data_IF_530850443339
#
_entry.id   IF_530850443339
#
_cell.length_a   1.000
_cell.length_b   1.000
_cell.length_c   1.000
_cell.angle_alpha   90.00
_cell.angle_beta   90.00
_cell.angle_gamma   90.00
#
_symmetry.space_group_name_H-M   'P 1'
#
loop_
_entity.id
_entity.type
_entity.pdbx_description
1 polymer ?
#
# COMPACT_ATOMS: atom_id res chain seq x y z
N UNK A 1 -23.45 23.94 10.29
CA UNK A 1 -23.31 23.38 9.23
C UNK A 1 -22.20 24.27 8.39
N UNK A 2 -22.04 26.04 8.44
CA UNK A 2 -21.01 26.26 8.17
C UNK A 2 -19.80 25.97 8.69
N UNK A 3 -19.72 26.21 10.24
CA UNK A 3 -18.53 26.15 10.80
C UNK A 3 -17.87 24.97 10.60
N UNK A 4 -18.62 23.75 10.14
CA UNK A 4 -17.92 22.38 9.74
C UNK A 4 -17.24 22.27 8.40
N UNK A 5 -18.22 23.05 7.60
CA UNK A 5 -17.17 23.43 6.33
C UNK A 5 -16.45 24.05 6.11
N UNK A 6 -16.55 25.00 6.94
CA UNK A 6 -14.77 25.71 7.03
C UNK A 6 -13.79 24.89 8.02
N UNK A 7 -14.45 24.16 9.44
CA UNK A 7 -13.42 23.19 9.93
C UNK A 7 -12.53 21.99 8.76
N UNK A 8 -13.52 21.90 7.73
CA UNK A 8 -13.09 20.70 6.63
C UNK A 8 -12.22 21.32 6.03
N UNK A 9 -12.63 22.44 5.24
CA UNK A 9 -11.34 23.44 4.43
C UNK A 9 -10.30 23.67 5.20
N UNK A 10 -10.26 24.04 6.68
CA UNK A 10 -8.72 24.42 7.36
C UNK A 10 -8.01 23.02 7.59
N UNK A 11 -9.12 21.88 7.49
CA UNK A 11 -8.21 20.67 7.93
C UNK A 11 -7.59 20.29 6.43
N UNK A 12 -8.39 20.38 5.53
CA UNK A 12 -8.25 20.02 4.32
C UNK A 12 -6.55 20.47 3.62
N UNK A 13 -6.52 22.57 3.95
CA UNK A 13 -5.29 23.13 3.97
C UNK A 13 -4.07 22.81 4.73
N UNK A 14 -4.40 22.25 5.74
CA UNK A 14 -3.58 21.93 6.87
C UNK A 14 -2.62 20.43 6.73
N UNK A 15 -3.63 19.35 6.01
CA UNK A 15 -2.96 18.13 5.75
C UNK A 15 -2.35 18.59 3.86
N UNK A 16 -2.89 19.33 3.23
CA UNK A 16 -2.30 19.67 1.76
C UNK A 16 -0.81 20.27 2.32
N UNK A 17 -1.03 21.31 3.18
CA UNK A 17 0.47 21.74 2.89
C UNK A 17 1.57 20.71 4.04
N UNK A 18 1.29 19.50 5.13
CA UNK A 18 1.93 19.06 5.19
C UNK A 18 2.25 18.44 4.65
N UNK A 19 1.78 17.58 3.67
CA UNK A 19 1.74 16.58 2.66
C UNK A 19 3.08 17.10 1.65
N UNK A 20 2.47 18.86 0.85
CA UNK A 20 3.77 19.82 0.41
C UNK A 20 5.11 19.61 1.27
N UNK A 21 5.33 19.50 2.53
CA UNK A 21 6.07 19.81 3.28
C UNK A 21 7.02 18.26 3.34
N UNK A 22 6.29 17.42 3.56
CA UNK A 22 7.08 16.23 3.33
C UNK A 22 7.71 15.72 1.96
N UNK A 23 7.03 16.23 0.74
CA UNK A 23 6.90 16.21 -0.58
C UNK A 23 8.96 16.56 -0.86
N UNK A 24 8.80 18.43 -0.56
CA UNK A 24 9.65 18.71 -0.10
C UNK A 24 10.81 18.31 0.50
N UNK A 25 11.08 17.50 1.96
CA UNK A 25 12.13 16.93 1.94
C UNK A 25 12.34 15.26 1.54
N UNK A 26 11.89 14.77 0.51
CA UNK A 26 12.37 13.75 -0.43
C UNK A 26 13.63 14.07 -0.96
N UNK A 27 14.37 13.14 -0.96
CA UNK A 27 15.45 12.83 -1.77
C UNK A 27 15.70 12.94 -3.21
N UNK A 28 16.63 13.81 -3.38
CA UNK A 28 16.76 14.21 -5.28
C UNK A 28 16.62 12.71 -6.15
N UNK A 29 16.07 12.81 -7.15
CA UNK A 29 15.55 12.02 -7.81
C UNK A 29 17.03 11.28 -8.64
N UNK A 30 17.03 10.23 -8.53
CA UNK A 30 18.20 9.09 -9.14
C UNK A 30 19.24 8.68 -7.63
N UNK A 31 18.95 9.33 -6.51
CA UNK A 31 20.15 9.34 -5.27
C UNK A 31 18.81 8.61 -4.04
N UNK A 32 19.05 7.31 -4.25
CA UNK A 32 18.64 6.52 -3.57
C UNK A 32 19.31 7.42 -1.99
N UNK A 33 18.77 7.13 -0.92
CA UNK A 33 19.12 7.35 0.60
C UNK A 33 20.36 6.17 0.99
N UNK A 34 20.98 6.01 1.87
CA UNK A 34 21.90 5.11 2.31
C UNK A 34 21.31 3.83 2.51
N UNK A 35 20.24 3.95 3.26
CA UNK A 35 19.07 2.41 3.30
C UNK A 35 18.61 1.87 2.35
N UNK A 36 17.99 2.97 1.69
CA UNK A 36 17.30 2.35 0.25
C UNK A 36 18.25 1.85 -0.79
N UNK A 37 19.36 2.23 -0.72
CA UNK A 37 20.27 1.52 -1.73
C UNK A 37 21.07 -0.05 -0.59
N UNK A 38 21.13 0.17 -0.05
CA UNK A 38 21.06 -1.23 0.67
C UNK A 38 20.08 -2.30 0.63
N UNK A 39 18.73 -2.23 0.54
CA UNK A 39 17.71 -3.04 0.48
C UNK A 39 17.63 -3.20 -1.00
N UNK A 40 17.90 -1.84 -2.00
CA UNK A 40 17.37 -2.31 -3.53
C UNK A 40 18.98 -3.36 -3.84
N UNK A 41 20.31 -3.05 -3.68
CA UNK A 41 21.28 -4.00 -3.83
C UNK A 41 20.84 -5.32 -2.91
N UNK A 42 20.37 -5.62 -1.88
CA UNK A 42 20.37 -6.80 -1.80
C UNK A 42 19.26 -7.41 -2.21
N UNK A 43 18.44 -7.13 -2.80
CA UNK A 43 17.46 -7.83 -3.77
C UNK A 43 17.83 -8.10 -4.78
N UNK A 44 18.50 -7.19 -5.68
CA UNK A 44 19.29 -7.40 -6.93
C UNK A 44 20.40 -7.87 -7.19
N UNK A 45 20.44 -8.50 -5.96
CA UNK A 45 21.87 -9.30 -5.99
C UNK A 45 21.82 -10.81 -5.53
N UNK A 46 20.64 -10.84 -4.75
CA UNK A 46 20.13 -12.20 -3.96
C UNK A 46 19.10 -12.97 -4.73
N UNK A 47 18.37 -12.05 -5.20
CA UNK A 47 17.02 -12.40 -5.73
C UNK A 47 17.35 -14.08 -6.40
N UNK A 48 18.10 -14.12 -7.68
CA UNK A 48 18.20 -14.85 -8.49
C UNK A 48 19.11 -15.84 -7.53
N UNK A 49 20.46 -16.06 -6.75
CA UNK A 49 20.82 -16.77 -6.38
C UNK A 49 19.94 -17.40 -5.03
N UNK A 50 18.93 -16.70 -4.56
CA UNK A 50 18.21 -17.12 -3.38
C UNK A 50 16.68 -17.53 -3.72
N UNK A 51 16.54 -17.18 -4.47
CA UNK A 51 14.86 -17.56 -4.85
C UNK A 51 14.64 -17.93 -6.05
N UNK A 52 15.67 -18.46 -6.80
CA UNK A 52 16.05 -18.79 -8.55
C UNK A 52 14.71 -17.97 -9.57
N UNK A 53 14.36 -16.87 -9.09
CA UNK A 53 13.21 -15.57 -9.39
C UNK A 53 14.42 -14.65 -10.06
N UNK A 54 14.74 -14.58 -11.82
CA UNK A 54 14.72 -13.69 -12.28
C UNK A 54 13.75 -12.66 -12.31
N UNK A 55 12.84 -12.52 -12.11
CA UNK A 55 11.84 -11.16 -11.77
C UNK A 55 11.73 -11.20 -10.45
N UNK A 56 12.94 -10.09 -10.29
CA UNK A 56 13.19 -9.29 -8.48
C UNK A 56 11.49 -8.70 -8.02
N UNK A 57 10.89 -8.16 -9.01
CA UNK A 57 9.56 -7.23 -8.60
C UNK A 57 8.50 -8.47 -7.65
N UNK A 58 8.57 -9.62 -8.79
CA UNK A 58 8.02 -10.96 -8.18
C UNK A 58 8.25 -11.31 -6.95
N UNK A 59 9.50 -11.41 -7.32
CA UNK A 59 10.26 -12.01 -5.75
C UNK A 59 10.06 -11.01 -4.44
N UNK A 60 10.49 -9.92 -4.74
CA UNK A 60 9.86 -9.11 -4.10
C UNK A 60 8.50 -9.23 -3.50
N UNK A 61 7.56 -8.98 -3.85
CA UNK A 61 6.07 -9.40 -3.83
C UNK A 61 5.43 -10.69 -3.13
N UNK A 62 6.24 -11.58 -3.70
CA UNK A 62 5.78 -12.99 -3.27
C UNK A 62 6.66 -13.46 -2.45
N UNK A 63 7.94 -13.52 -2.46
CA UNK A 63 9.05 -13.99 -1.57
C UNK A 63 9.34 -12.87 -0.14
N UNK A 64 9.93 -11.54 -0.45
CA UNK A 64 10.73 -10.98 0.43
C UNK A 64 9.37 -10.33 1.24
N UNK A 65 8.66 -9.84 0.72
CA UNK A 65 7.49 -9.12 0.81
C UNK A 65 6.14 -10.10 1.05
N UNK A 66 6.18 -11.20 1.28
CA UNK A 66 4.74 -11.75 0.70
C UNK A 66 3.79 -11.83 1.89
N UNK A 67 3.99 -11.58 2.88
CA UNK A 67 3.64 -11.10 3.69
C UNK A 67 2.24 -10.09 3.86
N UNK A 68 2.99 -9.00 3.11
CA UNK A 68 1.99 -8.34 2.57
C UNK A 68 0.90 -8.06 1.94
N UNK A 69 1.28 -8.90 0.63
CA UNK A 69 0.09 -9.91 -0.58
C UNK A 69 -0.61 -10.37 0.16
N UNK A 70 -0.37 -11.12 1.11
CA UNK A 70 -1.46 -12.49 1.85
C UNK A 70 -2.32 -11.19 2.48
N UNK A 71 -1.78 -10.19 3.41
CA UNK A 71 -2.59 -8.94 3.57
C UNK A 71 -3.56 -8.81 2.46
N UNK A 72 -3.29 -8.25 1.46
CA UNK A 72 -3.40 -7.74 0.15
C UNK A 72 -5.32 -8.76 -0.55
N UNK A 73 -4.64 -9.62 -0.43
CA UNK A 73 -5.49 -10.85 -1.17
C UNK A 73 -6.58 -11.34 0.02
N UNK A 74 -6.87 -11.13 1.51
CA UNK A 74 -7.30 -11.14 2.54
C UNK A 74 -8.01 -9.88 2.55
N UNK A 75 -8.05 -8.82 2.39
CA UNK A 75 -8.83 -7.54 2.59
C UNK A 75 -9.58 -7.86 1.17
N UNK A 76 -9.17 -8.40 -0.10
CA UNK A 76 -9.89 -8.68 -1.50
C UNK A 76 -11.09 -9.42 -0.95
N UNK A 77 -10.38 -10.40 -0.37
CA UNK A 77 -11.85 -12.01 0.15
C UNK A 77 -12.42 -11.43 0.73
N UNK A 78 -12.45 -10.59 1.60
CA UNK A 78 -13.05 -9.80 3.02
C UNK A 78 -14.40 -8.94 2.43
N UNK A 79 -13.55 -8.22 1.14
CA UNK A 79 -14.46 -7.11 0.08
C UNK A 79 -15.43 -8.00 0.04
N UNK A 80 -15.12 -9.17 -1.19
CA UNK A 80 -15.54 -9.98 -1.89
C UNK A 80 -16.70 -10.79 -1.19
N UNK A 81 -16.64 -10.97 0.09
CA UNK A 81 -17.40 -11.85 0.84
C UNK A 81 -18.92 -10.91 1.32
N UNK A 82 -18.22 -9.97 1.92
CA UNK A 82 -19.13 -8.45 2.13
C UNK A 82 -19.74 -8.73 1.09
N UNK A 83 -19.92 -7.78 -0.07
CA UNK A 83 -20.50 -7.69 -1.49
C UNK A 83 -21.43 -9.47 -1.31
N UNK A 84 -21.60 -10.58 -1.22
CA UNK A 84 -22.26 -11.23 -1.45
C UNK A 84 -22.95 -11.44 -0.23
N UNK A 85 -22.52 -11.14 1.17
CA UNK A 85 -23.47 -11.53 2.31
C UNK A 85 -24.35 -10.12 2.07
N UNK A 86 -24.36 -9.19 1.43
CA UNK A 86 -25.47 -8.10 1.30
C UNK A 86 -26.08 -8.35 0.62
N UNK A 87 -25.88 -9.37 -0.64
CA UNK A 87 -26.98 -9.57 -1.63
C UNK A 87 -27.71 -11.12 -1.82
N UNK A 88 -27.09 -11.29 -0.34
CA UNK A 88 -28.05 -12.89 -0.35
C UNK A 88 -29.27 -12.87 0.39
N UNK A 89 -29.88 -13.01 -1.07
CA UNK A 89 -31.51 -13.25 -0.30
C UNK A 89 -31.78 -14.22 0.71
N UNK A 90 -31.93 -13.22 2.06
CA UNK A 90 -32.70 -14.02 3.20
C UNK A 90 -33.47 -14.98 3.06
N UNK A 91 -33.32 -16.20 3.11
CA UNK A 91 -34.00 -17.23 3.28
C UNK A 91 -35.70 -17.29 4.71
N UNK A 92 -36.45 -16.34 4.26
CA UNK A 92 -37.67 -16.54 4.68
C UNK A 92 -38.63 -16.61 3.71
N UNK A 93 -38.84 -17.63 3.19
CA UNK A 93 -40.33 -17.67 2.61
C UNK A 93 -41.10 -17.79 3.85
N UNK A 94 -42.33 -17.27 4.01
CA UNK A 94 -43.30 -17.03 4.79
C UNK A 94 -44.02 -18.54 4.27
#
# INVERSE_FOLDING_TARGET
MKSVRILFVIAAIVMGGALMGAVSSLHPFGVPSAEGRAVDEHYLDRAGADLSCENVVTSIVFDYRGFDTIGESTVLFAALLSVMMLFRKGGRKQ
#
